data_IF_463502290188
#
_entry.id   IF_463502290188
#
_cell.length_a   1.000
_cell.length_b   1.000
_cell.length_c   1.000
_cell.angle_alpha   90.00
_cell.angle_beta   90.00
_cell.angle_gamma   90.00
#
_symmetry.space_group_name_H-M   'P 1'
#
loop_
_entity.id
_entity.type
_entity.pdbx_description
1 polymer ?
#
# COMPACT_ATOMS: atom_id res chain seq x y z
N UNK A 1 66.73 -25.12 -6.71
CA UNK A 1 65.65 -26.54 -6.75
C UNK A 1 63.90 -25.49 -6.02
N UNK A 2 62.91 -25.90 -7.19
CA UNK A 2 62.19 -24.71 -6.72
C UNK A 2 60.88 -26.03 -6.00
N UNK A 3 61.00 -25.92 -5.13
CA UNK A 3 59.55 -26.84 -4.26
C UNK A 3 58.14 -26.55 -4.95
N UNK A 4 57.19 -27.40 -4.59
CA UNK A 4 56.39 -27.75 -5.08
C UNK A 4 55.05 -26.39 -5.09
N UNK A 5 54.79 -25.86 -6.28
CA UNK A 5 54.05 -24.51 -6.11
C UNK A 5 52.70 -24.59 -5.51
N UNK A 6 52.12 -25.81 -4.96
CA UNK A 6 50.58 -26.00 -5.20
C UNK A 6 49.97 -25.32 -3.49
N UNK A 7 51.26 -25.20 -2.69
CA UNK A 7 50.92 -25.29 -1.26
C UNK A 7 50.35 -23.78 -0.59
N UNK A 8 50.39 -22.54 -1.78
CA UNK A 8 50.14 -21.22 -1.21
C UNK A 8 49.00 -20.88 -1.61
N UNK A 9 47.69 -21.35 -1.53
CA UNK A 9 46.27 -21.04 -1.39
C UNK A 9 45.93 -20.91 0.02
N UNK A 10 45.52 -19.59 0.39
CA UNK A 10 44.58 -19.21 1.51
C UNK A 10 43.61 -20.45 1.88
N UNK A 11 43.37 -20.19 2.87
CA UNK A 11 41.99 -20.93 3.55
C UNK A 11 41.10 -19.87 2.96
N UNK A 12 39.89 -19.88 2.33
CA UNK A 12 38.65 -19.34 2.74
C UNK A 12 38.19 -19.57 4.01
N UNK A 13 38.12 -20.19 4.81
CA UNK A 13 37.08 -20.35 6.15
C UNK A 13 37.93 -19.52 7.56
N UNK A 14 36.90 -18.81 7.39
CA UNK A 14 36.56 -17.63 8.95
C UNK A 14 37.17 -18.65 10.14
N UNK A 15 38.31 -18.04 10.96
CA UNK A 15 38.81 -18.60 11.90
C UNK A 15 38.07 -19.53 12.83
N UNK A 16 36.75 -19.17 13.59
CA UNK A 16 35.18 -19.55 13.88
C UNK A 16 34.90 -20.87 13.56
N UNK A 17 35.10 -20.71 11.75
CA UNK A 17 34.66 -22.32 11.15
C UNK A 17 35.73 -23.15 11.35
N UNK A 18 37.42 -22.86 11.14
CA UNK A 18 38.39 -23.48 11.34
C UNK A 18 38.92 -24.64 12.67
N UNK A 19 38.30 -23.42 13.82
CA UNK A 19 38.39 -23.94 14.93
C UNK A 19 37.11 -25.27 15.18
N UNK A 20 35.90 -24.70 14.65
CA UNK A 20 35.26 -26.11 14.75
C UNK A 20 35.51 -27.76 13.57
N UNK A 21 35.98 -27.12 12.49
CA UNK A 21 36.18 -28.03 11.68
C UNK A 21 37.28 -28.97 12.35
N UNK A 22 38.24 -28.04 12.91
CA UNK A 22 39.39 -29.02 14.08
C UNK A 22 38.64 -29.83 15.24
N UNK A 23 38.32 -29.39 15.83
CA UNK A 23 37.50 -29.96 16.87
C UNK A 23 36.57 -31.06 16.13
N UNK A 24 35.75 -30.93 15.25
CA UNK A 24 34.68 -31.91 14.69
C UNK A 24 36.02 -33.42 13.87
N UNK A 25 36.99 -32.98 13.12
CA UNK A 25 37.58 -33.95 12.53
C UNK A 25 38.88 -34.57 13.87
N UNK A 26 39.14 -33.72 15.33
CA UNK A 26 39.40 -34.65 15.94
C UNK A 26 38.46 -35.30 17.21
N UNK A 27 37.41 -34.92 16.97
CA UNK A 27 36.09 -35.73 17.67
C UNK A 27 35.94 -37.38 16.73
N UNK A 28 35.86 -37.10 15.32
CA UNK A 28 36.60 -37.95 14.61
C UNK A 28 37.19 -38.86 14.29
N UNK A 29 38.38 -38.99 14.38
CA UNK A 29 39.42 -39.12 14.69
C UNK A 29 39.29 -40.41 16.11
N UNK A 30 38.84 -39.41 17.62
CA UNK A 30 39.12 -40.15 18.40
C UNK A 30 37.88 -40.92 18.39
N UNK A 31 36.60 -41.15 17.98
CA UNK A 31 35.46 -41.93 17.81
C UNK A 31 36.09 -42.92 17.41
N UNK A 32 36.65 -43.06 16.29
CA UNK A 32 37.40 -43.92 15.10
C UNK A 32 38.01 -45.63 16.08
N UNK A 33 38.62 -44.60 17.25
CA UNK A 33 39.89 -45.63 17.86
C UNK A 33 38.50 -46.54 18.61
N UNK A 34 37.77 -45.98 19.37
CA UNK A 34 36.81 -46.74 19.89
C UNK A 34 35.72 -47.55 18.93
N UNK A 35 35.00 -47.27 17.93
CA UNK A 35 34.02 -48.37 17.14
C UNK A 35 35.07 -49.40 16.56
N UNK A 36 34.46 -50.56 16.09
CA UNK A 36 34.78 -51.89 15.76
C UNK A 36 34.44 -51.62 13.98
N UNK A 37 34.72 -50.80 13.10
CA UNK A 37 34.11 -51.19 12.10
C UNK A 37 34.87 -52.18 11.21
N UNK A 38 33.97 -52.86 10.27
CA UNK A 38 34.30 -54.08 9.79
C UNK A 38 33.71 -53.77 8.61
N UNK A 39 35.10 -54.33 6.94
CA UNK A 39 36.27 -53.91 7.37
C UNK A 39 37.63 -53.36 8.16
N UNK A 40 38.14 -54.15 8.88
CA UNK A 40 39.33 -53.06 9.52
C UNK A 40 39.98 -51.81 8.64
N UNK A 41 39.93 -52.07 7.13
CA UNK A 41 40.59 -51.24 6.19
C UNK A 41 40.31 -49.64 6.12
N UNK A 42 38.61 -49.83 6.33
CA UNK A 42 37.87 -48.79 6.76
C UNK A 42 38.07 -47.86 7.65
N UNK A 43 37.92 -48.71 9.13
CA UNK A 43 38.38 -47.75 10.39
C UNK A 43 40.14 -47.05 9.47
N UNK A 44 41.28 -47.80 9.39
CA UNK A 44 41.73 -46.99 9.20
C UNK A 44 42.04 -45.96 8.10
N UNK A 45 41.18 -46.21 6.86
CA UNK A 45 41.37 -45.19 5.77
C UNK A 45 40.05 -43.78 6.37
N UNK A 46 39.17 -44.05 7.13
CA UNK A 46 38.57 -42.87 8.14
C UNK A 46 39.40 -41.90 9.30
N UNK A 47 40.49 -42.84 9.87
CA UNK A 47 41.57 -42.16 10.71
C UNK A 47 42.41 -41.36 9.80
N UNK A 48 43.25 -42.00 8.89
CA UNK A 48 44.20 -41.64 7.89
C UNK A 48 43.45 -40.06 7.44
N UNK A 49 42.15 -40.44 6.85
CA UNK A 49 41.82 -39.42 5.94
C UNK A 49 41.51 -37.98 6.86
N UNK A 50 40.89 -37.88 8.24
CA UNK A 50 40.62 -37.16 9.19
C UNK A 50 42.05 -36.29 9.77
N UNK A 51 43.10 -37.39 10.27
CA UNK A 51 44.19 -36.51 10.28
C UNK A 51 45.02 -36.04 8.86
N UNK A 52 44.84 -36.41 7.82
CA UNK A 52 45.57 -35.83 6.69
C UNK A 52 44.51 -34.42 6.56
N UNK A 53 43.29 -34.49 7.13
CA UNK A 53 42.54 -33.03 6.92
C UNK A 53 42.77 -32.15 8.13
N UNK A 54 43.11 -32.67 9.62
CA UNK A 54 43.05 -31.93 10.62
C UNK A 54 44.86 -31.28 10.32
N UNK A 55 45.84 -31.94 9.25
CA UNK A 55 47.25 -31.11 9.51
C UNK A 55 46.90 -30.08 7.98
N UNK A 56 45.75 -30.74 7.15
CA UNK A 56 45.81 -29.51 6.11
C UNK A 56 45.61 -28.14 6.82
N UNK A 57 44.20 -28.43 7.48
CA UNK A 57 43.60 -27.46 7.91
C UNK A 57 44.53 -26.43 9.26
N UNK A 58 45.48 -27.48 10.11
CA UNK A 58 45.72 -26.56 10.55
C UNK A 58 47.57 -25.92 10.59
N UNK A 59 48.13 -26.44 9.12
CA UNK A 59 48.95 -25.90 8.33
C UNK A 59 48.54 -24.35 7.61
N UNK A 60 47.64 -24.70 7.10
CA UNK A 60 46.58 -23.48 6.52
C UNK A 60 47.21 -21.95 6.78
N UNK A 61 47.96 -21.27 6.61
CA UNK A 61 47.99 -19.93 7.41
C UNK A 61 46.82 -19.27 6.96
N UNK A 62 46.41 -18.52 8.59
CA UNK A 62 45.23 -17.63 8.26
C UNK A 62 45.78 -16.22 7.79
N UNK A 63 44.97 -15.80 6.93
CA UNK A 63 45.41 -14.26 6.44
C UNK A 63 45.15 -13.83 7.41
N UNK A 64 46.24 -13.01 8.00
CA UNK A 64 46.56 -11.73 8.65
C UNK A 64 45.33 -10.92 8.01
N UNK A 65 44.91 -10.71 9.01
CA UNK A 65 43.78 -9.40 8.62
C UNK A 65 44.64 -8.43 9.15
N UNK A 66 45.16 -7.74 7.44
CA UNK A 66 45.68 -6.40 7.68
C UNK A 66 44.71 -5.44 8.10
N UNK A 67 45.17 -4.47 9.07
CA UNK A 67 44.31 -3.27 9.05
C UNK A 67 44.05 -2.92 8.18
N UNK A 68 42.40 -2.40 9.18
CA UNK A 68 42.04 -1.83 8.36
C UNK A 68 42.62 -0.36 7.34
N UNK A 69 42.88 -0.77 6.30
CA UNK A 69 43.44 0.56 5.29
C UNK A 69 41.23 0.91 5.18
N UNK A 70 41.67 2.20 5.51
CA UNK A 70 40.54 3.15 4.94
C UNK A 70 40.12 2.60 3.94
N UNK A 71 38.73 1.50 4.24
CA UNK A 71 38.14 1.59 2.70
C UNK A 71 37.34 3.26 2.16
N UNK A 72 38.35 3.24 0.84
CA UNK A 72 38.67 4.49 0.06
C UNK A 72 36.86 4.69 0.25
N UNK A 73 36.51 5.91 0.96
CA UNK A 73 34.83 6.53 1.02
C UNK A 73 34.50 6.63 -0.63
N UNK A 74 35.18 6.81 -1.85
CA UNK A 74 34.65 6.66 -3.41
C UNK A 74 34.34 5.12 -3.66
N UNK A 75 34.74 3.92 -2.76
CA UNK A 75 34.25 3.09 -3.29
C UNK A 75 33.08 2.60 -2.56
N UNK A 76 32.98 2.87 -1.70
CA UNK A 76 31.86 2.84 -0.92
C UNK A 76 30.83 3.52 -0.86
N UNK A 77 30.68 5.17 -1.51
CA UNK A 77 30.22 6.02 -3.04
C UNK A 77 30.02 5.41 -4.17
N UNK A 78 30.77 5.02 -4.70
CA UNK A 78 30.81 4.14 -5.80
C UNK A 78 29.63 2.91 -5.78
N UNK A 79 29.61 2.17 -4.83
CA UNK A 79 28.44 0.90 -4.58
C UNK A 79 27.60 1.74 -4.29
N UNK A 80 27.23 2.72 -3.43
CA UNK A 80 25.97 3.61 -3.18
C UNK A 80 25.72 3.99 -4.67
N UNK A 81 26.62 4.16 -5.30
CA UNK A 81 25.85 5.29 -6.44
C UNK A 81 25.19 3.83 -7.57
N UNK A 82 26.22 3.19 -7.43
CA UNK A 82 25.45 2.40 -8.66
C UNK A 82 24.35 1.02 -8.41
N UNK A 83 24.19 0.76 -6.30
CA UNK A 83 22.97 0.47 -6.76
C UNK A 83 21.74 1.80 -6.52
N UNK A 84 22.13 3.33 -6.39
CA UNK A 84 21.13 3.86 -6.45
C UNK A 84 20.85 4.33 -7.97
N UNK A 85 21.68 3.96 -8.88
CA UNK A 85 21.31 4.08 -10.39
C UNK A 85 20.47 2.97 -10.43
N UNK A 86 20.86 1.88 -10.10
CA UNK A 86 20.66 0.26 -10.74
C UNK A 86 18.62 0.51 -10.55
N UNK A 87 18.70 1.05 -9.13
CA UNK A 87 17.32 1.57 -8.88
C UNK A 87 16.28 2.73 -9.19
N UNK A 88 17.35 3.48 -10.10
CA UNK A 88 16.66 4.79 -10.78
C UNK A 88 16.00 4.01 -12.10
N UNK A 89 17.18 3.05 -12.37
CA UNK A 89 16.55 2.73 -13.79
C UNK A 89 15.00 1.47 -13.93
N UNK A 90 15.55 1.01 -12.71
CA UNK A 90 14.04 -0.08 -12.44
C UNK A 90 13.00 0.83 -11.79
N UNK A 91 12.96 1.97 -11.43
CA UNK A 91 12.06 3.00 -10.94
C UNK A 91 11.57 3.18 -12.08
N UNK A 92 12.61 4.10 -13.46
CA UNK A 92 12.02 4.90 -14.26
C UNK A 92 11.31 3.77 -15.04
N UNK A 93 11.74 2.30 -15.42
CA UNK A 93 10.74 1.25 -15.99
C UNK A 93 9.33 1.04 -15.54
N UNK A 94 9.07 1.37 -14.07
CA UNK A 94 7.85 1.13 -13.94
C UNK A 94 7.32 2.58 -13.23
N UNK A 95 7.75 3.47 -13.97
CA UNK A 95 7.21 4.88 -14.68
C UNK A 95 6.44 4.79 -15.26
N UNK A 96 7.44 4.71 -16.92
CA UNK A 96 6.79 4.30 -17.76
C UNK A 96 6.13 3.22 -18.35
N UNK A 97 5.89 1.87 -17.31
CA UNK A 97 4.70 0.85 -17.48
C UNK A 97 3.63 1.85 -16.98
N UNK A 98 3.66 2.72 -15.68
CA UNK A 98 2.53 2.87 -14.87
C UNK A 98 2.11 3.86 -15.81
N UNK A 99 2.50 5.03 -16.21
CA UNK A 99 1.98 6.23 -17.32
C UNK A 99 1.48 5.26 -18.51
N UNK A 100 2.23 4.35 -19.42
CA UNK A 100 1.44 4.07 -20.26
C UNK A 100 0.34 3.37 -19.88
N UNK A 101 -0.05 2.56 -18.81
CA UNK A 101 -1.07 2.09 -18.08
C UNK A 101 -1.92 3.00 -17.78
N UNK A 102 -1.76 4.24 -17.19
CA UNK A 102 -2.70 5.55 -16.65
C UNK A 102 -2.88 6.15 -18.13
N UNK A 103 -2.21 6.36 -18.98
CA UNK A 103 -2.64 6.83 -20.95
C UNK A 103 -3.88 6.33 -21.20
N UNK A 104 -3.30 4.81 -21.33
CA UNK A 104 -4.43 4.12 -21.29
C UNK A 104 -5.80 3.92 -20.64
N UNK A 105 -5.70 4.44 -19.39
CA UNK A 105 -6.71 4.49 -18.55
C UNK A 105 -6.97 5.91 -18.26
N UNK A 106 -6.67 6.98 -18.57
CA UNK A 106 -7.01 8.56 -18.77
C UNK A 106 -8.48 8.63 -19.29
N UNK A 107 -8.72 8.08 -20.42
CA UNK A 107 -9.86 7.94 -21.52
C UNK A 107 -10.89 7.23 -20.48
N UNK A 108 -10.83 6.82 -19.39
CA UNK A 108 -11.95 5.36 -18.52
C UNK A 108 -12.06 6.11 -17.08
N UNK A 109 -10.94 7.54 -16.68
CA UNK A 109 -11.09 7.95 -15.71
C UNK A 109 -12.39 9.02 -15.61
N UNK A 110 -13.18 8.90 -14.71
CA UNK A 110 -14.18 9.81 -14.63
C UNK A 110 -13.79 10.48 -13.35
N UNK A 111 -13.74 11.97 -14.08
CA UNK A 111 -13.06 13.12 -13.23
C UNK A 111 -14.57 13.87 -12.87
N UNK A 112 -14.71 14.55 -11.72
CA UNK A 112 -16.31 15.58 -12.09
C UNK A 112 -16.16 16.39 -12.98
N UNK A 113 -17.72 15.83 -13.52
CA UNK A 113 -18.30 17.01 -14.36
C UNK A 113 -19.17 18.10 -14.07
N UNK A 114 -18.14 19.37 -13.84
CA UNK A 114 -19.49 20.55 -13.33
C UNK A 114 -20.54 20.89 -13.90
N UNK A 115 -20.80 20.49 -15.14
CA UNK A 115 -22.18 20.61 -15.49
C UNK A 115 -23.10 20.01 -15.44
N UNK A 116 -22.68 18.67 -15.43
CA UNK A 116 -23.83 17.69 -14.57
C UNK A 116 -23.86 17.96 -13.14
N UNK A 117 -23.38 18.05 -12.30
CA UNK A 117 -23.22 18.52 -11.00
C UNK A 117 -24.65 19.60 -10.21
N UNK A 118 -24.34 20.44 -11.83
CA UNK A 118 -25.07 21.40 -11.31
C UNK A 118 -26.61 21.48 -11.96
N UNK A 119 -26.77 20.67 -12.72
CA UNK A 119 -28.27 20.12 -13.28
C UNK A 119 -28.78 18.70 -12.06
N UNK A 120 -28.10 18.64 -11.35
CA UNK A 120 -28.76 17.39 -9.74
C UNK A 120 -28.60 18.37 -8.75
N UNK A 121 -30.03 18.10 -8.74
CA UNK A 121 -30.30 18.90 -6.76
C UNK A 121 -30.07 17.91 -5.92
N UNK A 122 -28.74 17.48 -4.93
CA UNK A 122 -28.52 16.42 -4.33
C UNK A 122 -28.63 17.01 -2.97
N UNK A 123 -29.53 18.15 -2.62
CA UNK A 123 -29.74 18.34 -1.17
C UNK A 123 -30.89 17.62 -0.32
N UNK A 124 -30.55 16.27 -0.57
CA UNK A 124 -31.72 15.36 0.02
C UNK A 124 -31.33 14.93 1.75
N UNK A 125 -31.87 15.04 2.50
CA UNK A 125 -31.40 14.29 3.65
C UNK A 125 -31.44 12.56 3.46
N UNK A 126 -32.33 12.30 2.50
CA UNK A 126 -32.43 10.62 1.88
C UNK A 126 -31.43 10.04 1.52
N UNK A 127 -30.59 11.01 0.96
CA UNK A 127 -29.34 10.70 -0.27
C UNK A 127 -28.08 10.51 1.47
N UNK A 128 -28.01 11.21 2.12
CA UNK A 128 -27.06 10.91 3.39
C UNK A 128 -27.39 9.88 4.16
N UNK A 129 -28.53 9.39 4.22
CA UNK A 129 -29.20 8.28 4.98
C UNK A 129 -28.77 7.17 4.06
N UNK A 130 -29.21 6.79 2.67
CA UNK A 130 -28.50 6.21 2.46
C UNK A 130 -27.20 5.70 1.90
N UNK A 131 -26.34 6.84 1.95
CA UNK A 131 -24.92 6.64 2.23
C UNK A 131 -24.10 5.94 3.38
N UNK A 132 -24.97 6.53 4.19
CA UNK A 132 -24.72 5.62 5.57
C UNK A 132 -25.08 4.46 5.71
N UNK A 133 -26.01 3.97 5.41
CA UNK A 133 -26.18 2.48 4.98
C UNK A 133 -25.98 1.63 4.28
N UNK A 134 -25.47 2.17 2.87
CA UNK A 134 -24.42 1.43 2.21
C UNK A 134 -23.01 1.15 3.13
N UNK A 135 -21.89 2.58 3.91
CA UNK A 135 -21.31 1.83 4.52
C UNK A 135 -21.40 1.18 6.02
N UNK A 136 -22.71 0.96 6.41
CA UNK A 136 -23.08 0.15 7.53
C UNK A 136 -23.32 -1.64 6.76
N UNK A 137 -23.79 -1.63 5.52
CA UNK A 137 -24.20 -2.96 4.93
C UNK A 137 -22.22 -3.32 4.54
N UNK A 138 -21.43 -2.05 4.28
CA UNK A 138 -20.28 -2.62 4.09
C UNK A 138 -19.39 -3.19 4.91
N UNK A 139 -19.65 -2.89 6.05
CA UNK A 139 -18.78 -3.04 7.22
C UNK A 139 -19.17 -4.33 7.32
N UNK A 140 -20.46 -4.59 7.55
CA UNK A 140 -21.18 -6.18 8.14
C UNK A 140 -20.36 -7.25 7.09
N UNK A 141 -20.59 -6.70 5.85
CA UNK A 141 -20.05 -7.93 4.80
C UNK A 141 -18.70 -8.05 5.01
N UNK A 142 -17.88 -7.01 5.41
CA UNK A 142 -16.90 -7.38 5.21
C UNK A 142 -16.53 -8.26 6.60
N UNK A 143 -16.78 -8.31 7.49
CA UNK A 143 -17.05 -8.80 9.04
C UNK A 143 -17.64 -10.43 8.81
N UNK A 144 -18.40 -10.63 7.80
CA UNK A 144 -19.56 -11.63 7.14
C UNK A 144 -18.25 -12.47 6.36
N UNK A 145 -17.50 -11.92 5.23
CA UNK A 145 -16.66 -12.54 4.76
C UNK A 145 -15.53 -12.82 5.71
N UNK A 146 -15.04 -12.45 6.33
CA UNK A 146 -13.92 -12.86 6.94
C UNK A 146 -14.09 -13.66 7.82
N UNK A 147 -15.26 -13.82 8.25
CA UNK A 147 -16.11 -14.99 9.13
C UNK A 147 -15.50 -16.27 8.43
N UNK A 148 -16.69 -15.90 7.00
CA UNK A 148 -16.39 -16.88 5.85
C UNK A 148 -15.27 -17.73 5.70
N UNK A 149 -14.36 -16.71 5.46
CA UNK A 149 -12.65 -17.08 4.58
C UNK A 149 -12.01 -17.88 6.18
N UNK A 150 -12.39 -17.33 6.76
CA UNK A 150 -11.60 -17.79 8.66
C UNK A 150 -12.50 -19.44 8.93
N UNK A 151 -13.43 -19.65 8.55
CA UNK A 151 -13.96 -20.58 8.56
C UNK A 151 -14.23 -21.88 7.34
N UNK A 152 -13.65 -21.47 6.81
CA UNK A 152 -13.48 -21.85 5.43
C UNK A 152 -14.51 -22.38 4.44
N UNK A 153 -15.79 -21.30 4.42
CA UNK A 153 -16.90 -21.62 3.45
C UNK A 153 -16.57 -21.94 1.97
N UNK A 154 -15.52 -21.15 1.60
CA UNK A 154 -14.93 -20.80 -0.31
C UNK A 154 -14.43 -22.25 -0.38
N UNK A 155 -14.26 -23.19 0.68
CA UNK A 155 -13.13 -24.20 0.55
C UNK A 155 -14.13 -25.71 0.52
N UNK A 156 -14.29 -26.46 -0.45
CA UNK A 156 -14.78 -27.78 -0.76
C UNK A 156 -13.45 -28.89 -1.02
N UNK A 157 -12.87 -30.04 -0.48
CA UNK A 157 -12.19 -30.76 -0.55
C UNK A 157 -10.70 -30.41 -0.46
N UNK A 158 -10.43 -29.32 -0.02
CA UNK A 158 -9.24 -28.64 0.24
C UNK A 158 -8.76 -27.83 -1.02
N UNK A 159 -10.11 -27.92 -2.02
CA UNK A 159 -10.01 -27.00 -3.07
C UNK A 159 -10.51 -25.35 -3.17
N UNK A 160 -10.40 -24.44 -3.53
CA UNK A 160 -10.87 -23.10 -3.45
C UNK A 160 -12.50 -23.25 -4.48
N UNK A 161 -13.49 -22.90 -4.29
CA UNK A 161 -14.68 -22.54 -4.41
C UNK A 161 -14.65 -20.97 -5.09
N UNK A 162 -14.54 -20.54 -6.13
CA UNK A 162 -14.53 -19.59 -6.78
C UNK A 162 -16.57 -18.81 -6.80
N UNK A 163 -17.06 -19.99 -7.07
CA UNK A 163 -18.93 -19.82 -7.13
C UNK A 163 -19.29 -18.98 -5.84
N UNK A 164 -19.37 -19.78 -4.75
CA UNK A 164 -19.56 -19.28 -3.95
C UNK A 164 -18.96 -17.94 -3.21
N UNK A 165 -17.89 -17.55 -3.87
CA UNK A 165 -17.53 -16.03 -3.05
C UNK A 165 -17.97 -15.10 -3.90
N UNK A 166 -18.40 -15.30 -5.38
CA UNK A 166 -18.62 -14.67 -6.76
C UNK A 166 -20.30 -14.71 -5.90
N UNK A 167 -20.80 -15.49 -6.00
CA UNK A 167 -22.48 -15.37 -5.45
C UNK A 167 -22.67 -14.28 -3.96
N UNK A 168 -21.60 -14.72 -2.97
CA UNK A 168 -21.55 -13.82 -1.85
C UNK A 168 -21.23 -12.27 -2.43
N UNK A 169 -20.64 -11.61 -3.63
CA UNK A 169 -20.51 -10.79 -3.74
C UNK A 169 -21.62 -10.37 -5.12
N UNK A 170 -22.08 -11.14 -5.24
CA UNK A 170 -23.38 -10.36 -6.41
C UNK A 170 -24.21 -9.91 -5.13
N UNK A 171 -24.71 -11.20 -4.17
CA UNK A 171 -25.86 -11.04 -3.05
C UNK A 171 -25.15 -9.47 -2.43
N UNK A 172 -24.14 -9.15 -2.68
CA UNK A 172 -23.65 -7.81 -1.61
C UNK A 172 -23.96 -6.42 -2.39
N UNK A 173 -23.29 -6.75 -3.86
CA UNK A 173 -24.17 -5.70 -4.82
C UNK A 173 -25.55 -5.16 -4.61
N UNK A 174 -26.20 -6.50 -4.77
CA UNK A 174 -27.48 -6.63 -4.77
C UNK A 174 -27.94 -5.89 -3.92
N UNK A 175 -27.68 -6.11 -2.51
CA UNK A 175 -28.03 -5.26 -0.90
C UNK A 175 -27.88 -3.88 -1.44
N UNK A 176 -26.96 -3.34 -1.93
CA UNK A 176 -26.54 -1.63 -2.00
C UNK A 176 -27.53 -1.66 -2.73
N UNK A 177 -27.40 -2.24 -4.24
CA UNK A 177 -28.41 -1.48 -5.08
C UNK A 177 -29.93 -1.61 -4.59
N UNK A 178 -30.51 -2.04 -3.63
CA UNK A 178 -32.00 -2.38 -2.80
C UNK A 178 -31.63 -0.76 -1.82
N UNK A 179 -30.80 -0.23 -1.36
CA UNK A 179 -30.74 0.37 -0.70
C UNK A 179 -31.03 1.81 -1.69
N UNK A 180 -30.76 2.08 -3.01
CA UNK A 180 -31.74 3.17 -3.63
C UNK A 180 -33.39 2.95 -4.47
N UNK A 181 -33.11 1.69 -4.79
CA UNK A 181 -34.41 1.33 -5.08
C UNK A 181 -35.31 -0.05 -4.45
N UNK A 182 -35.17 0.52 -3.11
CA UNK A 182 -36.01 -0.50 -2.33
C UNK A 182 -37.37 -1.64 -2.73
N UNK A 183 -37.63 -0.87 -3.84
CA UNK A 183 -39.18 -1.49 -4.67
C UNK A 183 -38.99 -2.49 -5.94
N UNK A 184 -37.31 -2.46 -5.71
CA UNK A 184 -37.17 -3.60 -7.22
C UNK A 184 -37.09 -4.98 -6.95
N UNK A 185 -37.19 -5.77 -7.61
CA UNK A 185 -37.68 -7.48 -7.04
C UNK A 185 -36.12 -7.43 -7.51
N UNK A 186 -35.25 -7.16 -9.02
CA UNK A 186 -33.98 -7.04 -9.37
C UNK A 186 -33.33 -6.03 -9.65
N UNK A 187 -33.19 -4.85 -8.71
CA UNK A 187 -32.36 -4.21 -8.96
C UNK A 187 -31.30 -3.55 -10.08
N UNK A 188 -30.21 -4.31 -9.60
CA UNK A 188 -28.67 -4.87 -10.70
C UNK A 188 -30.00 -5.20 -12.68
N UNK A 189 -30.38 -5.36 -12.35
CA UNK A 189 -31.20 -6.05 -13.87
C UNK A 189 -32.38 -4.96 -14.71
N UNK A 190 -32.34 -4.01 -13.74
CA UNK A 190 -32.88 -2.64 -14.52
C UNK A 190 -32.07 -1.60 -15.00
N UNK A 191 -30.93 -1.29 -14.35
CA UNK A 191 -30.02 -0.74 -14.84
C UNK A 191 -29.53 -1.06 -16.58
N UNK A 192 -28.96 -0.02 -16.81
CA UNK A 192 -28.83 -0.33 -18.36
C UNK A 192 -26.93 -0.83 -18.21
N UNK A 193 -26.99 -1.40 -19.04
CA UNK A 193 -25.57 -2.04 -19.98
C UNK A 193 -24.33 -1.07 -19.73
N UNK A 194 -24.45 -0.28 -20.21
CA UNK A 194 -23.50 0.57 -20.03
C UNK A 194 -22.97 1.20 -18.69
N UNK A 195 -23.84 1.51 -18.05
CA UNK A 195 -23.78 1.89 -16.54
C UNK A 195 -22.71 0.83 -15.91
N UNK A 196 -23.43 -0.28 -16.04
CA UNK A 196 -23.07 -1.53 -15.59
C UNK A 196 -21.19 -2.12 -15.57
N UNK A 197 -21.61 -1.99 -17.24
CA UNK A 197 -20.10 -2.05 -17.82
C UNK A 197 -19.28 -1.17 -17.26
N UNK A 198 -19.82 -0.07 -17.59
CA UNK A 198 -18.37 1.03 -16.78
C UNK A 198 -18.10 1.06 -15.53
N UNK A 199 -19.19 0.78 -14.44
CA UNK A 199 -18.97 0.54 -13.00
C UNK A 199 -18.04 -0.57 -13.09
N UNK A 200 -18.01 -2.15 -13.77
CA UNK A 200 -17.52 -2.83 -13.34
C UNK A 200 -15.93 -2.64 -14.33
N UNK A 201 -15.74 -1.47 -15.02
CA UNK A 201 -14.12 -1.83 -15.35
C UNK A 201 -14.06 -0.73 -14.20
N UNK A 202 -14.49 0.20 -14.02
CA UNK A 202 -13.94 1.47 -12.86
C UNK A 202 -13.45 0.57 -11.44
N UNK A 203 -14.12 -0.55 -10.92
CA UNK A 203 -14.21 -0.83 -10.12
C UNK A 203 -12.75 -2.15 -10.11
N UNK A 204 -12.45 -2.75 -11.11
CA UNK A 204 -11.54 -3.69 -11.64
C UNK A 204 -10.38 -2.92 -11.64
N UNK A 205 -10.03 -1.43 -12.42
CA UNK A 205 -8.90 -0.57 -12.23
C UNK A 205 -8.80 -0.19 -10.84
N UNK A 206 -9.78 -0.03 -9.87
CA UNK A 206 -8.90 0.11 -9.01
C UNK A 206 -8.72 -0.41 -8.08
N UNK A 207 -9.11 -1.82 -8.47
CA UNK A 207 -8.80 -3.04 -7.50
C UNK A 207 -7.08 -3.41 -8.20
N UNK A 208 -6.87 -3.39 -9.36
CA UNK A 208 -5.64 -3.36 -9.85
C UNK A 208 -4.29 -2.44 -9.44
N UNK A 209 -4.90 -1.13 -8.98
CA UNK A 209 -4.45 -0.28 -8.46
C UNK A 209 -3.85 -0.79 -6.81
N UNK A 210 -4.77 -0.80 -6.67
CA UNK A 210 -4.81 -1.56 -4.98
C UNK A 210 -4.10 -2.94 -4.47
N UNK A 211 -3.86 -3.64 -5.56
CA UNK A 211 -2.69 -4.57 -5.68
C UNK A 211 -1.52 -4.41 -6.49
N UNK A 212 -1.50 -3.09 -7.21
CA UNK A 212 -0.11 -2.49 -7.06
C UNK A 212 0.93 -2.33 -6.21
N UNK A 213 -0.21 -1.09 -5.58
CA UNK A 213 0.44 -0.60 -3.97
C UNK A 213 1.14 -1.87 -3.48
N UNK A 214 0.53 -2.72 -3.37
CA UNK A 214 1.28 -3.80 -2.41
C UNK A 214 2.78 -3.82 -2.57
N UNK A 215 3.40 -3.51 -1.43
CA UNK A 215 4.98 -3.81 -1.22
C UNK A 215 5.29 -5.30 -1.17
N UNK A 216 4.41 -6.16 -1.27
CA UNK A 216 4.94 -7.43 -1.32
C UNK A 216 5.36 -7.88 -3.27
N UNK A 217 6.40 -8.17 -3.55
CA UNK A 217 5.98 -8.81 -4.66
C UNK A 217 5.78 -9.62 -5.20
N UNK A 218 5.55 -10.52 -4.33
CA UNK A 218 4.94 -11.81 -4.19
C UNK A 218 3.16 -12.07 -4.55
N UNK A 219 2.75 -10.55 -3.98
CA UNK A 219 0.99 -10.85 -4.07
C UNK A 219 0.80 -10.62 -5.56
N UNK A 220 1.16 -9.86 -6.69
CA UNK A 220 0.96 -10.01 -8.00
C UNK A 220 1.67 -10.81 -8.90
N UNK A 221 2.26 -11.96 -8.08
CA UNK A 221 2.33 -12.87 -9.14
C UNK A 221 1.47 -14.40 -8.39
N UNK A 222 1.08 -13.80 -6.99
CA UNK A 222 -0.42 -14.44 -7.24
C UNK A 222 -1.40 -15.08 -7.58
N UNK A 223 -2.20 -16.18 -7.87
CA UNK A 223 -3.04 -16.97 -8.25
C UNK A 223 -4.06 -16.57 -7.33
N UNK A 224 -5.45 -16.39 -7.42
CA UNK A 224 -6.38 -16.35 -6.66
C UNK A 224 -6.42 -17.30 -5.28
N UNK A 225 -5.68 -18.61 -5.79
CA UNK A 225 -6.06 -19.32 -4.87
C UNK A 225 -5.24 -18.38 -3.80
N UNK A 226 -3.38 -18.73 -3.96
CA UNK A 226 -2.94 -18.35 -2.85
C UNK A 226 -3.33 -16.76 -2.41
N UNK A 227 -3.90 -15.97 -3.16
CA UNK A 227 -4.70 -14.77 -2.29
C UNK A 227 -5.59 -15.48 -1.50
N UNK A 228 -6.46 -16.21 -1.69
CA UNK A 228 -7.59 -16.35 -0.64
C UNK A 228 -7.27 -17.71 0.31
N UNK A 229 -5.98 -18.19 0.00
CA UNK A 229 -5.48 -19.19 1.28
C UNK A 229 -4.87 -17.99 2.00
N UNK A 230 -4.15 -17.50 1.66
CA UNK A 230 -3.73 -15.85 2.69
C UNK A 230 -4.66 -15.09 3.45
N UNK A 231 -5.85 -15.09 2.62
CA UNK A 231 -7.19 -14.24 3.28
C UNK A 231 -7.62 -15.38 4.57
N UNK A 232 -7.75 -16.26 4.28
CA UNK A 232 -8.23 -17.49 4.94
C UNK A 232 -6.69 -17.84 6.22
N UNK A 233 -5.77 -17.92 6.05
CA UNK A 233 -4.91 -17.79 7.23
C UNK A 233 -5.16 -16.81 8.10
N UNK A 234 -5.11 -15.27 7.53
CA UNK A 234 -5.16 -14.08 8.30
C UNK A 234 -6.50 -13.97 8.74
N UNK A 235 -7.53 -14.38 8.62
CA UNK A 235 -8.74 -14.17 8.94
C UNK A 235 -8.95 -15.00 10.35
N UNK A 236 -8.13 -16.19 9.98
CA UNK A 236 -7.81 -16.80 11.42
C UNK A 236 -7.22 -16.57 12.79
N UNK A 237 -6.42 -15.45 12.12
CA UNK A 237 -5.63 -14.97 13.27
C UNK A 237 -6.39 -13.68 13.64
N UNK A 238 -7.20 -13.25 12.94
CA UNK A 238 -7.94 -12.36 13.38
C UNK A 238 -9.07 -12.17 13.87
N UNK A 239 -9.65 -13.78 13.68
CA UNK A 239 -10.62 -14.46 14.88
C UNK A 239 -9.98 -14.43 16.30
N UNK A 240 -8.84 -14.68 16.34
CA UNK A 240 -8.20 -15.47 17.82
C UNK A 240 -7.45 -14.05 18.53
N UNK A 241 -7.47 -13.08 17.99
CA UNK A 241 -6.47 -11.91 18.39
C UNK A 241 -7.80 -10.64 17.96
N UNK A 242 -8.58 -10.43 19.44
CA UNK A 242 -9.16 -9.07 19.23
C UNK A 242 -8.29 -7.59 19.17
N UNK A 243 -7.11 -7.79 19.57
CA UNK A 243 -5.77 -6.56 19.06
C UNK A 243 -6.32 -6.38 17.77
N UNK A 244 -6.68 -6.99 17.11
CA UNK A 244 -6.21 -6.50 15.56
C UNK A 244 -7.82 -5.64 14.81
N UNK A 245 -9.07 -5.83 15.63
CA UNK A 245 -10.11 -5.53 15.62
C UNK A 245 -9.98 -3.92 15.23
N UNK A 246 -8.92 -3.11 16.40
CA UNK A 246 -9.11 -0.98 16.09
C UNK A 246 -7.86 -1.08 15.13
N UNK A 247 -7.43 -2.01 14.41
CA UNK A 247 -6.89 -1.70 13.38
C UNK A 247 -7.09 -2.06 11.71
N UNK A 248 -8.66 -2.62 12.18
CA UNK A 248 -9.44 -3.11 11.09
C UNK A 248 -11.16 -2.00 11.47
N UNK A 249 -11.48 -1.63 12.37
CA UNK A 249 -12.24 -0.04 12.44
C UNK A 249 -11.60 0.80 12.78
N UNK A 250 -12.23 2.29 12.20
CA UNK A 250 -12.55 2.08 11.40
C UNK A 250 -12.24 2.43 10.07
N UNK A 251 -12.65 1.87 8.70
CA UNK A 251 -12.89 2.20 7.15
C UNK A 251 -12.35 3.54 7.04
N UNK A 252 -11.27 3.60 6.64
CA UNK A 252 -10.59 5.06 6.38
C UNK A 252 -9.74 4.17 4.95
N UNK A 253 -10.89 4.50 3.60
CA UNK A 253 -10.93 3.88 2.69
C UNK A 253 -9.41 4.36 2.09
N UNK A 254 -8.97 3.74 1.05
CA UNK A 254 -8.01 4.04 -0.04
C UNK A 254 -6.69 5.02 0.64
N UNK A 255 -5.47 3.72 1.03
CA UNK A 255 -4.04 4.65 1.59
C UNK A 255 -3.59 4.53 0.37
N UNK A 256 -4.48 4.98 -0.67
CA UNK A 256 -3.51 4.94 -2.22
C UNK A 256 -2.71 6.41 -2.68
N UNK A 257 -1.78 6.74 -1.50
CA UNK A 257 -1.34 7.71 -1.72
C UNK A 257 -0.08 7.72 -2.19
N UNK A 258 0.35 6.11 -2.18
CA UNK A 258 2.37 6.06 -2.38
C UNK A 258 2.24 6.32 -3.63
N UNK A 259 1.39 5.89 -4.43
CA UNK A 259 2.17 5.84 -5.87
C UNK A 259 2.58 7.02 -7.05
N UNK A 260 1.17 7.79 -6.56
CA UNK A 260 0.75 9.47 -7.16
C UNK A 260 1.93 10.21 -6.76
N UNK A 261 2.73 9.79 -5.67
CA UNK A 261 3.71 10.83 -5.24
C UNK A 261 4.73 10.35 -6.02
N UNK A 262 5.23 9.09 -6.48
CA UNK A 262 6.40 8.98 -7.24
C UNK A 262 6.08 8.84 -9.07
N UNK A 263 5.11 9.72 -9.05
CA UNK A 263 5.16 10.22 -10.69
C UNK A 263 5.29 11.96 -10.46
N UNK A 264 4.88 12.49 -9.99
CA UNK A 264 5.18 14.04 -9.74
C UNK A 264 6.60 14.53 -9.52
N UNK A 265 7.95 13.33 -8.72
CA UNK A 265 9.30 14.61 -8.67
C UNK A 265 10.06 13.41 -8.40
N UNK A 266 11.12 13.01 -8.84
CA UNK A 266 12.11 12.17 -8.84
C UNK A 266 12.97 11.72 -7.43
N UNK A 267 12.86 12.93 -7.06
CA UNK A 267 13.21 13.30 -5.22
C UNK A 267 12.35 12.62 -4.25
N UNK A 268 10.94 12.80 -4.64
CA UNK A 268 9.98 12.01 -3.50
C UNK A 268 10.27 10.42 -3.65
N UNK A 269 10.26 9.61 -4.73
CA UNK A 269 11.36 8.79 -4.88
C UNK A 269 11.74 8.08 -3.96
N UNK A 270 12.63 9.24 -4.09
CA UNK A 270 14.02 8.63 -3.56
C UNK A 270 14.18 8.72 -2.00
N UNK A 271 13.35 9.24 -1.28
CA UNK A 271 12.89 10.32 0.21
C UNK A 271 12.20 8.52 0.65
N UNK A 272 11.23 8.20 -0.06
CA UNK A 272 10.44 7.22 0.79
C UNK A 272 11.29 5.75 0.16
N UNK A 273 12.25 5.31 -0.83
CA UNK A 273 12.84 4.22 -0.48
C UNK A 273 13.90 4.45 -0.22
N UNK A 274 14.77 5.34 0.66
CA UNK A 274 15.25 5.45 1.63
C UNK A 274 14.82 5.14 2.94
N UNK A 275 13.73 5.43 3.05
CA UNK A 275 12.91 5.10 4.46
C UNK A 275 12.00 4.09 4.37
N UNK A 276 12.15 3.12 3.39
CA UNK A 276 11.42 2.59 2.77
C UNK A 276 12.25 0.99 3.42
N UNK A 277 12.93 1.47 2.54
CA UNK A 277 14.53 0.68 2.13
C UNK A 277 15.08 0.18 4.57
N UNK A 278 14.99 1.44 4.52
CA UNK A 278 15.33 1.13 5.78
C UNK A 278 14.72 0.46 7.02
N UNK A 279 13.29 0.39 7.19
CA UNK A 279 12.18 -0.54 7.33
C UNK A 279 12.35 -2.06 6.43
N UNK A 280 12.37 -1.92 5.34
CA UNK A 280 12.82 -3.26 4.45
C UNK A 280 14.02 -4.00 4.75
N UNK A 281 15.02 -3.68 4.19
CA UNK A 281 16.25 -4.11 4.56
C UNK A 281 16.71 -4.65 6.10
N UNK A 282 15.77 -3.97 6.56
CA UNK A 282 15.59 -4.72 8.31
C UNK A 282 14.70 -6.41 7.85
N UNK A 283 14.49 -6.57 6.73
CA UNK A 283 14.00 -7.87 6.63
C UNK A 283 13.40 -9.36 6.82
N UNK A 284 14.37 -9.12 8.14
CA UNK A 284 13.49 -10.34 9.30
C UNK A 284 12.46 -10.47 9.85
N UNK A 285 12.32 -8.87 10.09
CA UNK A 285 10.60 -8.51 10.52
C UNK A 285 9.77 -7.72 10.48
N UNK A 286 9.61 -8.34 9.04
CA UNK A 286 7.97 -7.84 8.71
C UNK A 286 7.18 -9.41 9.53
N UNK A 287 6.89 -8.59 10.76
CA UNK A 287 5.94 -9.76 11.66
C UNK A 287 4.66 -10.10 10.84
N UNK A 288 4.68 -11.15 11.34
CA UNK A 288 3.53 -12.16 10.58
C UNK A 288 1.79 -10.94 10.65
N UNK A 289 1.74 -9.87 12.14
CA UNK A 289 0.93 -9.12 11.84
C UNK A 289 0.60 -8.20 11.24
N UNK A 290 1.43 -7.76 10.69
CA UNK A 290 1.58 -6.58 9.68
C UNK A 290 1.18 -7.12 8.53
N UNK A 291 1.72 -8.35 7.76
CA UNK A 291 1.17 -9.34 6.72
C UNK A 291 -0.38 -9.44 6.72
N UNK A 292 -0.59 -9.88 7.93
CA UNK A 292 -2.31 -10.06 8.27
C UNK A 292 -3.21 -9.14 8.04
N UNK A 293 -2.70 -8.15 8.67
CA UNK A 293 -3.44 -6.78 8.68
C UNK A 293 -3.45 -6.41 7.29
N UNK A 294 -2.88 -6.36 6.36
CA UNK A 294 -2.82 -5.39 5.12
C UNK A 294 -3.72 -6.72 4.32
N UNK A 295 -3.53 -7.91 4.37
CA UNK A 295 -4.41 -8.84 3.61
C UNK A 295 -5.78 -9.18 4.05
N UNK A 296 -6.23 -8.52 5.66
CA UNK A 296 -7.43 -8.16 5.82
C UNK A 296 -8.25 -7.02 5.18
N UNK A 297 -7.24 -5.96 5.30
CA UNK A 297 -7.35 -4.45 4.76
C UNK A 297 -7.71 -4.45 2.88
N UNK A 298 -6.71 -5.97 2.34
CA UNK A 298 -6.89 -5.55 0.90
C UNK A 298 -8.46 -6.37 0.94
N UNK A 299 -9.31 -7.00 1.57
CA UNK A 299 -10.96 -7.49 1.54
C UNK A 299 -11.05 -6.41 1.78
N UNK A 300 -11.30 -5.70 2.71
CA UNK A 300 -12.27 -4.68 2.97
C UNK A 300 -12.37 -3.49 2.08
N UNK A 301 -11.14 -3.15 1.49
CA UNK A 301 -11.26 -1.98 0.49
C UNK A 301 -11.52 -2.61 -0.86
N UNK A 302 -11.13 -3.91 -1.47
CA UNK A 302 -12.09 -4.18 -2.57
C UNK A 302 -13.36 -4.22 -2.38
N UNK A 303 -13.87 -4.78 -1.62
CA UNK A 303 -15.53 -4.37 -1.23
C UNK A 303 -15.83 -3.42 -0.92
N UNK A 304 -15.27 -2.30 -0.34
CA UNK A 304 -15.23 -0.90 -0.56
C UNK A 304 -15.65 0.08 -1.85
N UNK A 305 -14.40 -0.60 -2.77
CA UNK A 305 -14.34 -0.36 -4.30
C UNK A 305 -15.70 -0.59 -4.93
N UNK A 306 -16.20 -2.17 -4.77
CA UNK A 306 -17.74 -2.57 -4.96
C UNK A 306 -18.80 -1.49 -4.62
N UNK A 307 -18.72 -2.26 -3.24
CA UNK A 307 -19.89 -0.89 -2.67
C UNK A 307 -19.86 0.58 -3.70
N UNK A 308 -18.93 1.10 -3.24
CA UNK A 308 -18.82 2.87 -3.89
C UNK A 308 -19.34 3.13 -5.39
N UNK A 309 -18.40 2.24 -6.37
CA UNK A 309 -19.04 2.17 -7.30
C UNK A 309 -20.42 1.20 -7.62
N UNK A 310 -20.59 0.36 -6.86
CA UNK A 310 -22.07 0.00 -7.32
C UNK A 310 -22.79 1.44 -6.86
N UNK A 311 -22.85 1.94 -5.64
CA UNK A 311 -23.60 2.87 -5.53
C UNK A 311 -23.56 4.43 -6.08
N UNK A 312 -22.23 4.51 -6.94
CA UNK A 312 -22.18 5.33 -8.25
C UNK A 312 -23.00 5.28 -9.74
N UNK A 313 -23.69 3.89 -9.44
CA UNK A 313 -24.49 3.75 -10.79
C UNK A 313 -25.89 3.98 -10.04
N UNK A 314 -26.25 4.37 -8.98
CA UNK A 314 -27.59 4.70 -8.77
C UNK A 314 -27.90 6.20 -8.49
N UNK A 315 -26.17 6.32 -7.94
CA UNK A 315 -26.07 8.01 -7.38
C UNK A 315 -24.76 8.73 -7.70
N UNK A 316 -24.48 9.47 -9.08
CA UNK A 316 -23.63 9.76 -8.96
C UNK A 316 -22.77 10.90 -8.27
N UNK A 317 -23.34 11.41 -7.50
CA UNK A 317 -23.03 12.43 -6.43
C UNK A 317 -22.41 11.70 -5.34
N UNK A 318 -22.91 10.61 -5.04
CA UNK A 318 -22.13 10.25 -3.45
C UNK A 318 -21.34 10.75 -3.45
N UNK A 319 -20.16 10.35 -4.25
CA UNK A 319 -18.30 10.42 -4.40
C UNK A 319 -18.33 11.65 -3.75
N UNK A 320 -19.35 12.57 -4.14
CA UNK A 320 -18.53 14.63 -3.35
C UNK A 320 -19.94 14.51 -2.56
N UNK A 321 -20.19 14.05 -1.76
CA UNK A 321 -20.87 14.47 -0.43
C UNK A 321 -19.97 14.02 0.92
N UNK A 322 -18.66 13.23 0.60
CA UNK A 322 -18.30 12.75 2.22
C UNK A 322 -17.29 13.94 2.30
N UNK A 323 -17.29 14.44 3.18
CA UNK A 323 -16.50 15.14 4.02
C UNK A 323 -14.91 15.20 3.79
N UNK A 324 -14.27 14.23 3.50
CA UNK A 324 -13.12 14.03 3.18
C UNK A 324 -12.61 14.45 1.36
N UNK A 325 -13.48 14.48 1.21
CA UNK A 325 -13.94 14.94 -0.72
C UNK A 325 -14.09 16.95 -0.39
N UNK A 326 -14.86 17.16 0.25
CA UNK A 326 -14.88 18.54 0.56
C UNK A 326 -13.52 19.07 0.98
N UNK A 327 -12.85 18.34 1.87
CA UNK A 327 -11.44 18.98 2.78
C UNK A 327 -10.29 18.79 1.87
N UNK A 328 -10.86 17.91 0.91
CA UNK A 328 -9.15 17.94 -0.04
C UNK A 328 -9.48 18.81 -1.30
N UNK A 329 -11.03 18.82 -2.11
CA UNK A 329 -10.78 20.36 -2.76
C UNK A 329 -10.76 21.63 -2.25
N UNK A 330 -10.98 21.74 -0.65
CA UNK A 330 -10.40 22.93 -0.47
C UNK A 330 -9.29 23.11 -0.36
N UNK A 331 -8.04 22.04 0.42
CA UNK A 331 -7.17 22.15 0.23
C UNK A 331 -6.46 22.37 -1.25
N UNK A 332 -6.58 21.87 -2.32
CA UNK A 332 -5.99 21.79 -3.76
C UNK A 332 -6.58 23.41 -4.12
N UNK A 333 -7.78 23.74 -3.67
CA UNK A 333 -8.21 25.19 -3.98
C UNK A 333 -7.33 26.26 -3.25
N UNK A 334 -6.55 26.20 -1.88
CA UNK A 334 -6.14 26.55 -1.23
C UNK A 334 -4.45 27.01 -1.95
N UNK A 335 -3.96 25.77 -2.68
CA UNK A 335 -2.60 25.36 -3.03
C UNK A 335 -2.74 26.15 -4.46
N UNK A 336 -4.35 26.19 -5.48
CA UNK A 336 -4.31 26.99 -6.08
C UNK A 336 -4.22 28.99 -6.17
N UNK A 337 -4.09 29.35 -4.95
CA UNK A 337 -4.06 30.86 -4.13
C UNK A 337 -3.14 31.20 -3.64
N UNK A 338 -2.14 30.32 -3.01
CA UNK A 338 -0.84 31.14 -2.60
C UNK A 338 0.48 29.87 -3.10
N UNK A 339 1.32 30.38 -3.32
CA UNK A 339 2.75 29.92 -3.99
C UNK A 339 3.05 28.68 -3.06
N UNK A 340 2.83 27.76 -4.21
CA UNK A 340 3.35 26.65 -2.79
C UNK A 340 4.93 26.47 -2.91
N UNK A 341 5.91 26.17 -2.19
CA UNK A 341 6.93 25.57 -2.32
C UNK A 341 6.65 24.44 -1.95
N UNK A 342 8.29 23.41 -2.81
CA UNK A 342 8.07 22.33 -2.65
C UNK A 342 7.87 21.54 -1.22
N UNK A 343 7.87 21.88 -0.18
CA UNK A 343 7.84 21.63 1.39
C UNK A 343 6.29 21.19 1.45
N UNK A 344 5.24 22.66 0.81
CA UNK A 344 4.48 22.58 1.32
C UNK A 344 3.37 21.59 0.50
N UNK A 345 3.99 21.62 -1.24
CA UNK A 345 3.80 20.42 -1.68
C UNK A 345 3.48 19.21 -1.26
N UNK A 346 4.57 18.86 -0.92
CA UNK A 346 5.45 17.84 0.33
C UNK A 346 3.45 17.36 1.47
N UNK A 347 3.82 18.22 1.96
CA UNK A 347 2.71 18.33 2.96
C UNK A 347 1.15 17.74 2.75
N UNK A 348 0.88 18.77 1.76
CA UNK A 348 -0.11 18.48 0.74
C UNK A 348 -0.89 17.22 0.26
N UNK A 349 0.54 16.67 -0.62
CA UNK A 349 0.09 15.28 -0.90
C UNK A 349 0.34 14.45 0.03
N UNK A 350 1.14 14.34 1.10
CA UNK A 350 1.14 13.71 2.37
C UNK A 350 -0.53 14.11 3.05
N UNK A 351 -1.47 14.87 2.82
CA UNK A 351 -2.75 15.30 3.87
C UNK A 351 -3.58 14.77 2.86
N UNK A 352 -3.32 15.04 1.57
CA UNK A 352 -4.78 14.44 0.51
C UNK A 352 -4.23 13.21 0.43
N UNK A 353 -3.01 12.12 0.81
CA UNK A 353 -2.60 11.05 0.73
C UNK A 353 -3.39 10.04 1.91
N UNK A 354 -3.86 11.05 2.74
CA UNK A 354 -4.47 10.14 4.00
C UNK A 354 -6.09 10.18 3.81
N UNK A 355 -6.25 10.86 3.09
CA UNK A 355 -7.91 10.90 3.19
C UNK A 355 -8.74 10.05 2.83
N UNK A 356 -9.64 9.59 3.22
CA UNK A 356 -10.30 8.31 2.70
C UNK A 356 -11.59 8.54 1.86
N UNK A 357 -10.85 9.29 0.28
CA UNK A 357 -11.68 9.14 -0.55
C UNK A 357 -12.41 8.10 -1.08
N UNK A 358 -13.54 8.14 -1.62
CA UNK A 358 -14.43 7.18 -1.92
C UNK A 358 -14.04 6.11 -3.16
N UNK A 359 -12.79 7.43 -4.07
CA UNK A 359 -12.95 6.41 -5.31
C UNK A 359 -11.39 7.08 -5.55
N UNK A 360 -10.01 6.55 -5.63
CA UNK A 360 -9.08 6.58 -6.73
C UNK A 360 -9.05 7.84 -7.07
N UNK A 361 -10.01 7.94 -8.30
CA UNK A 361 -10.08 9.01 -9.26
C UNK A 361 -9.99 10.46 -8.87
N UNK A 362 -10.81 10.27 -8.01
CA UNK A 362 -11.00 11.65 -6.84
C UNK A 362 -9.40 12.25 -6.28
N UNK A 363 -8.92 11.18 -6.34
CA UNK A 363 -7.44 11.44 -5.81
C UNK A 363 -6.50 11.95 -6.43
N UNK A 364 -6.55 11.12 -8.11
CA UNK A 364 -5.71 11.76 -9.04
C UNK A 364 -6.42 12.79 -9.61
N UNK A 365 -7.52 13.43 -9.66
CA UNK A 365 -8.17 14.31 -9.77
C UNK A 365 -7.47 15.56 -9.10
N UNK A 366 -7.08 15.65 -7.86
CA UNK A 366 -6.70 16.53 -6.74
C UNK A 366 -5.43 16.54 -7.12
N UNK A 367 -4.94 15.85 -7.02
CA UNK A 367 -3.17 15.55 -7.27
C UNK A 367 -3.02 16.45 -9.19
N UNK A 368 -4.10 16.10 -10.27
CA UNK A 368 -3.93 16.97 -11.10
C UNK A 368 -4.52 18.31 -11.03
N UNK A 369 -4.75 18.76 -10.28
CA UNK A 369 -5.48 20.23 -9.80
C UNK A 369 -4.21 21.19 -9.36
N UNK A 370 -3.77 20.21 -8.30
CA UNK A 370 -2.57 20.65 -7.70
C UNK A 370 -1.27 20.94 -8.53
N UNK A 371 -1.35 19.98 -9.22
CA UNK A 371 0.44 19.88 -10.23
C UNK A 371 -0.01 20.83 -11.36
N UNK A 372 -1.17 20.86 -11.53
CA UNK A 372 -1.41 22.11 -12.74
C UNK A 372 -1.67 22.99 -12.54
N UNK A 373 -1.42 23.74 -10.60
CA UNK A 373 -1.94 24.97 -10.02
C UNK A 373 -3.16 25.51 -10.08
N UNK A 374 -4.28 24.62 -10.67
CA UNK A 374 -5.74 24.70 -10.98
C UNK A 374 -6.86 24.64 -9.83
N UNK A 375 -7.47 26.23 -9.90
CA UNK A 375 -8.60 25.10 -8.55
C UNK A 375 -9.77 24.39 -9.08
N UNK A 376 -10.06 23.39 -8.12
CA UNK A 376 -10.99 22.49 -8.71
C UNK A 376 -12.09 23.41 -8.26
N UNK A 377 -12.36 24.26 -8.12
CA UNK A 377 -13.72 25.05 -7.78
C UNK A 377 -15.08 24.70 -7.12
N UNK A 378 -14.41 24.41 -5.14
CA UNK A 378 -15.00 24.04 -4.45
C UNK A 378 -16.83 24.51 -4.51
N UNK A 379 -16.79 25.85 -4.92
CA UNK A 379 -18.14 26.26 -4.93
C UNK A 379 -19.48 25.73 -5.66
N UNK A 380 -18.77 24.29 -6.56
CA UNK A 380 -19.55 23.40 -7.28
C UNK A 380 -19.91 22.11 -6.22
N UNK A 381 -19.22 21.79 -5.26
CA UNK A 381 -19.52 20.73 -4.22
C UNK A 381 -19.92 21.23 -2.80
N UNK A 382 -19.73 22.79 -2.41
CA UNK A 382 -20.61 23.49 -1.58
C UNK A 382 -22.05 22.72 -0.73
N UNK A 383 -21.69 22.22 -0.22
CA UNK A 383 -23.39 21.38 0.61
C UNK A 383 -23.50 21.37 1.83
N UNK A 384 -23.51 22.76 2.64
CA UNK A 384 -23.27 23.08 4.11
C UNK A 384 -24.35 22.26 4.49
N UNK A 385 -25.53 21.98 3.87
CA UNK A 385 -26.75 22.01 4.53
C UNK A 385 -26.87 20.09 4.45
N UNK A 386 -26.16 19.20 4.22
CA UNK A 386 -25.64 17.81 4.34
C UNK A 386 -24.86 17.53 5.07
N UNK A 387 -23.99 18.45 5.54
CA UNK A 387 -23.04 18.55 6.86
C UNK A 387 -23.48 19.01 8.13
N UNK A 388 -23.34 17.68 9.26
CA UNK A 388 -23.61 18.10 10.43
C UNK A 388 -22.82 19.53 10.80
N UNK A 389 -23.33 20.48 11.58
CA UNK A 389 -22.26 22.14 12.00
C UNK A 389 -20.85 21.57 12.48
N UNK A 390 -20.57 20.69 13.36
CA UNK A 390 -19.35 20.61 13.68
C UNK A 390 -18.49 19.50 12.80
N UNK A 391 -19.09 19.16 11.62
CA UNK A 391 -17.98 18.54 11.05
C UNK A 391 -17.89 19.46 9.96
N UNK A 392 -18.35 20.64 9.48
CA UNK A 392 -18.13 21.86 9.13
C UNK A 392 -16.83 22.51 9.72
N UNK A 393 -17.06 22.83 11.32
CA UNK A 393 -16.28 23.27 11.48
C UNK A 393 -14.84 22.53 11.61
N UNK A 394 -14.83 20.97 12.30
CA UNK A 394 -13.49 20.32 11.90
C UNK A 394 -12.78 20.96 10.77
N UNK A 395 -13.97 20.50 9.50
CA UNK A 395 -13.07 20.53 8.34
C UNK A 395 -12.53 22.26 7.95
N UNK A 396 -13.02 23.46 8.40
CA UNK A 396 -12.66 24.48 8.58
C UNK A 396 -11.06 25.16 9.66
N UNK A 397 -11.50 24.27 10.80
CA UNK A 397 -10.26 24.08 11.66
C UNK A 397 -9.16 23.55 10.84
N UNK A 398 -8.95 22.58 10.36
CA UNK A 398 -8.16 21.56 9.89
C UNK A 398 -7.49 22.66 8.96
N UNK A 399 -8.32 23.32 7.92
CA UNK A 399 -7.70 23.70 6.99
C UNK A 399 -6.69 25.32 7.18
N UNK A 400 -7.73 25.78 8.05
CA UNK A 400 -6.57 27.04 9.14
C UNK A 400 -5.18 26.52 9.47
N UNK A 401 -5.49 24.93 10.50
CA UNK A 401 -4.37 24.50 10.79
C UNK A 401 -3.28 24.40 9.78
N UNK A 402 -3.63 23.58 8.74
CA UNK A 402 -2.40 23.42 7.96
C UNK A 402 -2.20 24.66 6.76
N UNK A 403 -2.77 25.72 6.81
CA UNK A 403 -2.56 26.95 6.42
C UNK A 403 -1.61 27.29 7.32
N UNK A 404 -1.82 27.79 8.54
CA UNK A 404 -0.47 28.18 9.69
C UNK A 404 0.47 27.49 9.65
N UNK A 405 0.25 25.99 9.60
CA UNK A 405 1.24 24.99 9.48
C UNK A 405 2.48 25.34 8.86
N UNK A 406 1.86 25.20 7.42
CA UNK A 406 2.69 25.40 6.00
C UNK A 406 3.15 26.51 5.18
N UNK A 407 2.06 27.53 5.48
CA UNK A 407 1.68 28.33 4.29
C UNK A 407 2.43 29.66 5.25
N UNK A 408 1.47 30.02 6.06
CA UNK A 408 2.19 31.65 6.84
C UNK A 408 3.32 31.96 7.73
N UNK A 409 4.25 30.78 7.48
CA UNK A 409 5.24 31.35 7.38
C UNK A 409 6.60 31.94 6.78
N UNK A 410 5.62 32.01 5.64
CA UNK A 410 6.63 32.30 3.94
C UNK A 410 5.50 34.01 3.53
N UNK A 411 4.80 34.45 4.07
CA UNK A 411 3.96 35.79 3.50
C UNK A 411 3.73 37.29 4.29
N UNK A 412 4.84 38.04 4.61
CA UNK A 412 4.43 39.55 5.20
C UNK A 412 3.68 40.20 4.08
N UNK A 413 3.47 39.76 3.13
CA UNK A 413 3.01 40.38 1.99
C UNK A 413 1.34 39.63 1.59
N UNK A 414 0.38 38.93 1.99
CA UNK A 414 -0.25 38.69 2.02
C UNK A 414 -1.99 38.64 2.76
N UNK A 415 -2.01 39.37 3.96
CA UNK A 415 -2.79 39.56 4.89
C UNK A 415 -3.90 39.91 4.06
N UNK A 416 -4.65 40.46 2.85
CA UNK A 416 -5.57 40.33 2.37
C UNK A 416 -6.24 39.51 1.58
N UNK A 417 -5.39 38.56 0.78
CA UNK A 417 -5.88 37.15 0.59
C UNK A 417 -6.27 36.44 1.05
N UNK A 418 -5.59 36.24 2.20
CA UNK A 418 -5.61 35.06 3.52
C UNK A 418 -7.25 35.48 3.67
N UNK A 419 -7.54 36.80 4.40
CA UNK A 419 -8.74 37.58 4.47
C UNK A 419 -9.78 36.99 3.81
N UNK A 420 -9.38 36.80 2.49
CA UNK A 420 -10.72 36.84 1.60
C UNK A 420 -10.81 35.07 1.62
N UNK A 421 -9.99 34.58 1.38
CA UNK A 421 -9.68 33.12 1.58
C UNK A 421 -10.32 32.44 2.67
N UNK A 422 -10.38 32.85 3.78
CA UNK A 422 -10.85 32.75 4.80
C UNK A 422 -12.34 32.96 5.04
N UNK A 423 -13.18 33.98 4.72
CA UNK A 423 -14.66 34.57 4.49
C UNK A 423 -14.63 33.84 3.47
N UNK A 424 -14.44 33.25 2.14
CA UNK A 424 -14.54 32.30 1.39
C UNK A 424 -15.02 31.40 1.36
N UNK A 425 -14.20 30.60 2.40
CA UNK A 425 -14.43 29.25 3.46
C UNK A 425 -15.14 29.13 4.21
N UNK A 426 -15.34 29.90 4.90
CA UNK A 426 -16.77 30.25 5.73
C UNK A 426 -18.00 30.12 5.07
N UNK A 427 -17.75 31.25 4.27
CA UNK A 427 -19.43 31.08 2.95
C UNK A 427 -19.48 30.04 2.29
N UNK A 428 -18.71 28.96 1.90
CA UNK A 428 -19.12 27.83 1.08
C UNK A 428 -19.53 26.56 2.68
N UNK A 429 -18.73 26.95 3.64
CA UNK A 429 -19.30 26.21 4.74
C UNK A 429 -20.56 26.18 5.30
N UNK A 430 -20.60 27.28 5.11
CA UNK A 430 -21.98 28.11 5.94
C UNK A 430 -21.73 28.29 7.60
N UNK A 431 -20.28 28.63 7.73
CA UNK A 431 -19.94 29.01 9.34
C UNK A 431 -19.79 30.09 9.27
N UNK A 432 -19.98 30.67 10.54
CA UNK A 432 -20.17 32.69 11.14
C UNK A 432 -18.48 32.76 11.23
#
# INVERSE_FOLDING_TARGET
MKGPSWITRPSILPLGARIFLIVLLAALAGTTIFVEIDPAWLKWFVCLSSVVCLFVVSLGRVRKKDEPEEKDESEIMEIARSAIRTEATRLEAKRNNLEKILMAYGEWMEFPDFQKLQTIDWQDEAHVQMDERVAALLDNEADLMLQRFSAGNYWKDGNFEGRQLLLDLVSFTESIARVYCPESKYPLLELNLESLFKAVNRASLQIILLLEELPVLEVKEMNLRKVSDNIRKASKVYRKYEELQPYLKPVRYLWQGSKLLFAANPLFAVGWIAGSELIWKGGKHLGRKAVDTYVLSLLRQTLGIIAWETAGIYDATHRYRSPDWIYGVEIAHLLSRFDANQDVLRETFRELGKLPLRSTYDRIFLYRCIAQNVSPKPKHFAQPELLQMEVRQSIYEKLIEFYEKNISANSDSEIQNVTEWRESVKQRLSIA
#
